data_IF_028861785077
#
_entry.id   IF_028861785077
#
_cell.length_a   1.000
_cell.length_b   1.000
_cell.length_c   1.000
_cell.angle_alpha   90.00
_cell.angle_beta   90.00
_cell.angle_gamma   90.00
#
_symmetry.space_group_name_H-M   'P 1'
#
loop_
_entity.id
_entity.type
_entity.pdbx_description
1 polymer ?
#
# COMPACT_ATOMS: atom_id res chain seq x y z
N UNK A 1 20.98 -10.13 -17.96
CA UNK A 1 20.09 -9.44 -18.64
C UNK A 1 19.04 -9.28 -17.50
N UNK A 2 19.03 -7.52 -17.52
CA UNK A 2 18.19 -6.41 -16.62
C UNK A 2 16.45 -7.39 -17.00
N UNK A 3 15.99 -7.23 -15.53
CA UNK A 3 14.29 -7.25 -15.87
C UNK A 3 13.89 -6.31 -16.89
N UNK A 4 13.03 -7.00 -17.45
CA UNK A 4 12.09 -6.17 -18.57
C UNK A 4 11.19 -5.06 -17.71
N UNK A 5 11.04 -5.04 -16.51
CA UNK A 5 10.34 -4.12 -15.56
C UNK A 5 11.31 -3.26 -15.24
N UNK A 6 12.45 -3.35 -14.89
CA UNK A 6 12.90 -2.63 -14.50
C UNK A 6 13.98 -1.04 -15.77
N UNK A 7 14.05 -2.01 -17.02
CA UNK A 7 14.39 -1.43 -18.28
C UNK A 7 13.42 -0.33 -18.30
N UNK A 8 12.17 -0.99 -18.13
CA UNK A 8 10.68 0.16 -18.47
C UNK A 8 10.85 0.88 -17.71
N UNK A 9 10.85 1.00 -16.14
CA UNK A 9 10.87 1.79 -15.91
C UNK A 9 11.75 3.08 -15.44
N UNK A 10 13.11 2.28 -15.94
CA UNK A 10 14.34 3.43 -15.67
C UNK A 10 14.16 4.24 -17.22
N UNK A 11 13.54 3.65 -18.47
CA UNK A 11 13.15 4.20 -19.51
C UNK A 11 12.27 5.45 -19.63
N UNK A 12 11.32 5.30 -18.38
CA UNK A 12 9.95 6.07 -18.21
C UNK A 12 10.08 6.95 -17.21
N UNK A 13 11.68 7.36 -16.85
CA UNK A 13 11.68 8.03 -15.43
C UNK A 13 11.36 8.03 -13.95
N UNK A 14 10.41 6.27 -13.93
CA UNK A 14 10.29 6.14 -12.70
C UNK A 14 10.94 6.14 -11.46
N UNK A 15 11.07 6.74 -10.53
CA UNK A 15 12.28 6.01 -9.53
C UNK A 15 11.80 5.27 -8.60
N UNK A 16 12.61 3.98 -8.22
CA UNK A 16 12.19 2.88 -7.72
C UNK A 16 12.38 3.38 -5.85
N UNK A 17 11.70 3.28 -5.31
CA UNK A 17 11.92 3.23 -3.65
C UNK A 17 12.25 1.68 -2.98
N UNK A 18 13.46 1.86 -2.22
CA UNK A 18 13.88 0.16 -1.77
C UNK A 18 12.49 0.10 -0.81
N UNK A 19 12.33 -1.27 -1.38
CA UNK A 19 11.69 -1.97 -0.33
C UNK A 19 12.17 -3.32 0.83
N UNK A 20 11.89 -3.19 2.08
CA UNK A 20 12.33 -4.70 2.75
C UNK A 20 11.77 -5.43 2.31
N UNK A 21 12.38 -6.82 2.70
CA UNK A 21 11.55 -8.32 2.55
C UNK A 21 10.75 -8.13 3.19
N UNK A 22 9.57 -8.92 3.38
CA UNK A 22 8.72 -9.38 4.03
C UNK A 22 8.25 -8.15 4.80
N UNK A 23 8.11 -6.70 4.59
CA UNK A 23 7.07 -6.32 5.10
C UNK A 23 6.23 -5.38 4.86
N UNK A 24 5.01 -6.21 4.34
CA UNK A 24 3.26 -5.58 4.71
C UNK A 24 3.04 -4.48 5.88
N UNK A 25 3.85 -4.58 6.87
CA UNK A 25 3.26 -3.54 7.49
C UNK A 25 4.02 -2.19 6.88
N UNK A 26 4.91 -1.77 5.93
CA UNK A 26 5.26 -0.74 5.43
C UNK A 26 4.38 -0.92 3.79
N UNK A 27 3.71 -1.28 3.22
CA UNK A 27 2.93 -1.78 2.39
C UNK A 27 1.52 -0.91 2.14
N UNK A 28 1.80 0.57 1.63
CA UNK A 28 0.19 0.98 1.99
C UNK A 28 -1.06 0.37 1.57
N UNK A 29 -1.07 -0.66 0.33
CA UNK A 29 -1.44 -1.50 -0.22
C UNK A 29 -2.33 -2.71 0.81
N UNK A 30 -1.43 -2.89 1.68
CA UNK A 30 -1.65 -4.12 2.30
C UNK A 30 -2.16 -3.46 3.89
N UNK A 31 -1.46 -3.14 4.13
CA UNK A 31 -2.14 -2.50 5.46
C UNK A 31 -3.59 -1.01 4.99
N UNK A 32 -3.44 -0.95 4.73
CA UNK A 32 -5.05 0.18 4.53
C UNK A 32 -5.72 -0.22 3.02
N UNK A 33 -4.73 -0.38 1.96
CA UNK A 33 -6.25 -0.42 1.00
C UNK A 33 -6.69 -1.71 0.54
N UNK A 34 -5.91 -2.37 0.75
CA UNK A 34 -7.04 -4.01 0.96
C UNK A 34 -7.83 -3.94 2.19
N UNK A 35 -8.03 -3.98 3.21
CA UNK A 35 -8.55 -4.03 4.23
C UNK A 35 -10.15 -3.21 4.08
N UNK A 36 -9.90 -1.85 3.11
CA UNK A 36 -11.11 -1.30 3.28
C UNK A 36 -11.61 -2.08 1.57
N UNK A 37 -11.23 -2.62 0.76
CA UNK A 37 -11.55 -2.75 -0.69
C UNK A 37 -12.42 -4.50 -0.04
N UNK A 38 -11.68 -5.25 1.08
CA UNK A 38 -12.03 -6.44 1.04
C UNK A 38 -13.53 -6.11 2.50
N UNK A 39 -13.53 -5.14 2.96
CA UNK A 39 -14.65 -5.28 3.70
C UNK A 39 -16.20 -4.89 2.82
N UNK A 40 -15.88 -3.92 1.67
CA UNK A 40 -17.06 -3.99 0.65
C UNK A 40 -16.87 -4.98 -0.38
N UNK A 41 -16.29 -6.11 -0.49
CA UNK A 41 -16.18 -6.95 -1.74
C UNK A 41 -16.80 -8.20 -1.08
N UNK A 42 -17.01 -8.03 0.41
CA UNK A 42 -18.31 -9.27 0.81
C UNK A 42 -19.16 -10.24 0.22
N UNK A 43 -19.28 -10.89 -0.53
CA UNK A 43 -20.29 -11.16 -1.55
C UNK A 43 -20.53 -10.86 -2.30
N UNK A 44 -19.74 -10.36 -3.55
CA UNK A 44 -20.39 -9.98 -5.00
C UNK A 44 -19.92 -11.39 -6.15
N UNK A 45 -20.20 -11.03 -7.12
CA UNK A 45 -19.93 -12.28 -8.07
C UNK A 45 -19.04 -11.15 -8.63
N UNK A 46 -19.54 -9.64 -8.75
CA UNK A 46 -18.59 -8.43 -9.33
C UNK A 46 -18.25 -7.97 -8.83
N UNK A 47 -17.15 -8.77 -8.32
CA UNK A 47 -15.58 -8.01 -7.78
C UNK A 47 -15.10 -6.87 -8.03
N UNK A 48 -15.39 -6.50 -9.44
CA UNK A 48 -14.52 -5.73 -10.47
C UNK A 48 -15.64 -4.18 -10.11
N UNK A 49 -16.86 -4.51 -10.00
CA UNK A 49 -17.53 -3.21 -9.81
C UNK A 49 -17.80 -3.18 -8.36
N UNK A 50 -18.06 -3.92 -7.22
CA UNK A 50 -17.24 -3.86 -5.57
C UNK A 50 -15.93 -2.90 -5.51
N UNK A 51 -15.02 -3.36 -6.72
CA UNK A 51 -13.90 -2.66 -5.69
C UNK A 51 -14.13 -0.96 -6.29
N UNK A 52 -14.41 -0.80 -7.96
CA UNK A 52 -14.86 0.66 -8.42
C UNK A 52 -15.55 1.67 -7.08
N UNK A 53 -16.70 1.05 -6.45
CA UNK A 53 -17.71 1.48 -5.59
C UNK A 53 -16.83 1.45 -4.34
N UNK A 54 -15.68 0.44 -3.65
CA UNK A 54 -14.84 1.22 -2.78
C UNK A 54 -14.03 2.01 -2.76
N UNK A 55 -13.29 2.15 -3.82
CA UNK A 55 -12.35 3.50 -4.29
C UNK A 55 -13.22 4.53 -4.21
N UNK A 56 -14.41 4.45 -4.90
CA UNK A 56 -15.06 5.88 -4.86
C UNK A 56 -15.26 6.83 -3.46
N UNK A 57 -15.17 5.53 -2.38
CA UNK A 57 -15.87 6.34 -0.96
C UNK A 57 -14.17 6.31 -0.31
N UNK A 58 -13.21 6.39 -1.38
CA UNK A 58 -11.93 7.00 -0.88
C UNK A 58 -11.71 8.99 -0.93
N UNK A 59 -11.77 9.80 -0.07
CA UNK A 59 -11.48 10.97 -0.70
C UNK A 59 -10.10 11.47 -0.39
N UNK A 60 -9.73 12.63 -1.06
CA UNK A 60 -8.34 12.89 -0.60
C UNK A 60 -7.74 13.46 0.35
N UNK A 61 -8.40 13.20 1.49
CA UNK A 61 -8.43 13.70 2.84
C UNK A 61 -7.82 11.81 3.47
N UNK A 62 -8.61 10.80 2.76
CA UNK A 62 -8.05 9.81 3.50
C UNK A 62 -6.45 9.61 2.75
N UNK A 63 -6.76 9.48 1.71
CA UNK A 63 -5.62 9.34 1.18
C UNK A 63 -4.17 10.07 2.23
N UNK A 64 -4.26 11.23 2.02
CA UNK A 64 -3.64 12.23 2.97
C UNK A 64 -3.37 11.24 4.57
N UNK A 65 -4.54 10.97 5.33
CA UNK A 65 -4.09 10.22 6.24
C UNK A 65 -3.19 9.04 6.21
N UNK A 66 -3.76 8.27 5.58
CA UNK A 66 -2.99 7.07 4.69
C UNK A 66 -1.12 7.46 4.78
N UNK A 67 -1.21 8.06 3.77
CA UNK A 67 0.49 8.57 3.96
C UNK A 67 0.73 8.99 4.81
N UNK A 68 0.63 9.94 5.59
CA UNK A 68 0.77 10.51 6.92
C UNK A 68 1.18 8.95 7.77
N UNK A 69 0.29 8.03 8.18
CA UNK A 69 0.30 6.65 8.68
C UNK A 69 1.76 6.26 8.19
N UNK A 70 1.57 6.04 6.82
CA UNK A 70 2.92 5.22 5.91
C UNK A 70 4.32 5.83 6.66
N UNK A 71 4.36 7.33 6.95
CA UNK A 71 5.54 7.77 7.19
C UNK A 71 5.72 7.52 8.85
N UNK A 72 4.59 7.28 9.59
CA UNK A 72 5.04 7.56 11.35
C UNK A 72 5.28 5.62 11.32
N UNK A 73 4.84 4.73 10.41
CA UNK A 73 5.27 3.27 10.26
C UNK A 73 6.56 3.02 10.00
N UNK A 74 7.41 3.66 9.02
CA UNK A 74 8.76 3.79 8.89
C UNK A 74 9.28 4.53 10.03
N UNK A 75 8.80 5.10 10.82
CA UNK A 75 9.80 5.45 12.21
C UNK A 75 9.86 4.35 13.12
N UNK A 76 8.38 3.84 12.93
CA UNK A 76 7.98 2.55 14.13
C UNK A 76 8.82 1.33 14.12
N UNK A 77 9.15 1.36 12.53
CA UNK A 77 10.70 0.39 11.89
C UNK A 77 11.97 0.43 12.21
N UNK A 78 12.18 1.50 12.12
CA UNK A 78 13.21 2.42 12.81
C UNK A 78 13.42 2.70 14.27
N UNK A 79 12.19 2.82 14.75
CA UNK A 79 12.14 2.60 16.68
C UNK A 79 12.31 0.80 17.07
N UNK A 80 11.46 0.49 16.33
CA UNK A 80 12.02 -1.46 16.73
C UNK A 80 13.20 -2.03 16.18
N UNK A 81 13.90 -1.23 15.75
CA UNK A 81 15.33 -1.89 15.08
C UNK A 81 14.60 -3.06 14.17
N UNK A 82 13.79 -2.62 13.11
CA UNK A 82 13.43 -3.25 11.86
C UNK A 82 12.91 -4.70 12.03
N UNK A 83 12.27 -4.89 13.41
CA UNK A 83 11.34 -6.01 13.33
C UNK A 83 10.02 -5.27 13.75
N UNK A 84 8.70 -6.30 13.95
CA UNK A 84 7.43 -5.84 13.32
C UNK A 84 6.78 -5.35 14.72
N UNK A 85 5.99 -4.22 14.54
CA UNK A 85 5.19 -4.21 15.46
C UNK A 85 4.08 -3.74 15.43
N UNK A 86 3.23 -4.34 16.76
CA UNK A 86 1.84 -4.27 16.74
C UNK A 86 1.22 -2.64 17.08
N UNK A 87 -0.31 -2.29 16.03
CA UNK A 87 -0.73 -1.43 16.27
C UNK A 87 -0.51 -0.06 15.72
N UNK A 88 -1.45 0.90 15.16
CA UNK A 88 -0.75 2.13 14.59
C UNK A 88 -2.27 3.05 14.99
#
# INVERSE_FOLDING_TARGET
MPLRTRVFLEESGVETLPHPPYSPDLVLCDFFLFPIIKEKIKCTEEATAAYKVAISYLSDQDYQKYFNSWFRRIELCIENEGEYFEKM
#
